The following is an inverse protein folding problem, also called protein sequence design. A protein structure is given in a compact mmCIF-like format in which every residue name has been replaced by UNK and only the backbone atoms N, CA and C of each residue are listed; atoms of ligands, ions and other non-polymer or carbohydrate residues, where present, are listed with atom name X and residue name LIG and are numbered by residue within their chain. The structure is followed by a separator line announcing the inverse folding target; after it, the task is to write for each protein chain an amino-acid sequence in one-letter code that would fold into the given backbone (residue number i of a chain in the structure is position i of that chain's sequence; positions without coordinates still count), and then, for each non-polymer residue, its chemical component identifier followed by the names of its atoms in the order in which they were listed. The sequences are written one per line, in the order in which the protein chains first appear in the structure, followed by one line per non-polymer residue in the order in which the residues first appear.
data_IF_499799443668
#
_entry.id   IF_499799443668
#
_cell.length_a   1.000
_cell.length_b   1.000
_cell.length_c   1.000
_cell.angle_alpha   90.00
_cell.angle_beta   90.00
_cell.angle_gamma   90.00
#
_symmetry.space_group_name_H-M   'P 1'
#
loop_
_entity.id
_entity.type
_entity.pdbx_description
1 polymer ?
#
# COMPACT_ATOMS: atom_id res chain seq x y z
N UNK A 1 21.10 8.12 -33.64
CA UNK A 1 19.27 7.61 -33.68
C UNK A 1 18.39 6.78 -33.81
N UNK A 2 19.48 5.46 -34.60
CA UNK A 2 18.55 4.66 -34.68
C UNK A 2 18.67 3.41 -33.45
N UNK A 3 19.85 3.31 -32.66
CA UNK A 3 19.85 3.13 -31.55
C UNK A 3 18.42 3.58 -30.20
N UNK A 4 18.26 4.57 -30.38
CA UNK A 4 17.26 4.84 -30.06
C UNK A 4 15.75 4.58 -30.19
N UNK A 5 15.52 4.35 -31.13
CA UNK A 5 13.89 4.05 -31.31
C UNK A 5 14.25 2.58 -31.19
N UNK A 6 15.32 1.73 -31.22
CA UNK A 6 15.17 0.05 -30.89
C UNK A 6 15.44 0.19 -29.02
N UNK A 7 15.30 0.98 -28.43
CA UNK A 7 15.86 0.80 -26.81
C UNK A 7 14.85 1.44 -26.44
N UNK A 8 13.89 2.70 -26.92
CA UNK A 8 12.30 3.29 -26.59
C UNK A 8 11.31 2.00 -25.59
N UNK A 9 11.10 1.22 -27.06
CA UNK A 9 9.93 0.21 -26.65
C UNK A 9 10.64 -0.69 -25.12
N UNK A 10 11.89 -1.01 -24.73
CA UNK A 10 12.33 -1.95 -24.08
C UNK A 10 12.55 -1.71 -22.84
N UNK A 11 12.92 -0.03 -23.06
CA UNK A 11 12.77 0.54 -21.65
C UNK A 11 12.30 0.48 -20.71
N UNK A 12 11.03 0.65 -20.17
CA UNK A 12 10.00 0.67 -19.28
C UNK A 12 10.14 -0.73 -18.46
N UNK A 13 10.44 -2.35 -19.56
CA UNK A 13 10.22 -3.44 -18.87
C UNK A 13 11.77 -3.46 -18.54
N UNK A 14 13.03 -2.93 -18.87
CA UNK A 14 13.84 -3.23 -18.27
C UNK A 14 13.98 -2.13 -17.00
N UNK A 15 13.47 -1.41 -17.17
CA UNK A 15 13.42 -0.87 -15.44
C UNK A 15 12.45 -0.99 -14.63
N UNK A 16 11.04 -1.94 -14.69
CA UNK A 16 10.32 -2.81 -14.25
C UNK A 16 11.20 -3.88 -13.74
N UNK A 17 11.77 -4.86 -14.60
CA UNK A 17 12.86 -5.95 -14.43
C UNK A 17 14.44 -5.29 -13.24
N UNK A 18 14.64 -4.27 -13.28
CA UNK A 18 15.85 -3.93 -12.39
C UNK A 18 15.76 -3.67 -11.56
N UNK A 19 14.28 -2.63 -11.23
CA UNK A 19 13.75 -2.65 -10.08
C UNK A 19 13.38 -3.78 -9.14
N UNK A 20 12.40 -4.51 -9.82
CA UNK A 20 12.25 -5.75 -8.91
C UNK A 20 13.86 -6.31 -8.73
N UNK A 21 14.91 -6.82 -9.14
CA UNK A 21 15.77 -7.52 -8.86
C UNK A 21 16.41 -6.74 -7.80
N UNK A 22 16.71 -5.20 -7.87
CA UNK A 22 17.42 -4.85 -6.69
C UNK A 22 16.74 -4.60 -5.53
N UNK A 23 14.57 -4.64 -5.57
CA UNK A 23 14.17 -5.16 -4.23
C UNK A 23 14.51 -6.54 -3.75
N UNK A 24 14.62 -7.18 -4.74
CA UNK A 24 14.97 -9.14 -4.31
C UNK A 24 15.99 -9.02 -3.27
N UNK A 25 16.72 -8.59 -4.64
CA UNK A 25 18.04 -8.65 -3.33
C UNK A 25 18.34 -7.24 -2.11
N UNK A 26 17.78 -6.03 -2.17
CA UNK A 26 17.45 -5.33 -0.62
C UNK A 26 17.08 -6.12 0.24
N UNK A 27 15.84 -7.10 -0.28
CA UNK A 27 15.20 -7.59 1.01
C UNK A 27 15.96 -9.28 1.00
N UNK A 28 16.69 -9.38 0.29
CA UNK A 28 17.83 -10.86 0.93
C UNK A 28 18.67 -10.45 1.82
N UNK A 29 19.66 -9.27 1.23
CA UNK A 29 20.08 -8.84 2.12
C UNK A 29 20.23 -8.28 3.33
N UNK A 30 18.55 -8.22 3.91
CA UNK A 30 17.70 -8.59 5.65
C UNK A 30 18.04 -9.61 6.32
N UNK A 31 18.36 -10.58 5.46
CA UNK A 31 18.10 -12.51 5.63
C UNK A 31 19.36 -12.29 6.32
N UNK A 32 19.68 -13.05 7.28
CA UNK A 32 20.95 -14.21 8.07
C UNK A 32 21.16 -15.40 7.53
N UNK A 33 22.41 -15.60 7.14
CA UNK A 33 22.76 -16.94 6.62
C UNK A 33 22.79 -17.88 7.54
N UNK A 34 22.36 -19.14 8.20
CA UNK A 34 22.50 -20.11 9.03
C UNK A 34 23.58 -21.28 8.68
N UNK A 35 23.80 -21.71 9.57
CA UNK A 35 25.21 -22.68 9.92
C UNK A 35 25.19 -23.61 7.90
N UNK A 36 23.76 -24.10 7.87
CA UNK A 36 23.36 -25.07 6.87
C UNK A 36 23.39 -24.24 5.03
N UNK A 37 23.84 -23.01 5.30
CA UNK A 37 23.71 -22.14 4.31
C UNK A 37 22.29 -21.51 3.54
N UNK A 38 21.30 -21.82 4.40
CA UNK A 38 20.11 -21.16 4.16
C UNK A 38 19.81 -20.19 4.70
N UNK A 39 18.98 -18.96 4.30
CA UNK A 39 18.62 -18.16 4.70
C UNK A 39 17.62 -17.61 5.46
N UNK A 40 17.52 -17.55 6.74
CA UNK A 40 16.54 -17.02 7.47
C UNK A 40 16.30 -15.24 7.74
N UNK A 41 15.03 -15.16 8.05
CA UNK A 41 14.11 -14.34 7.78
C UNK A 41 13.08 -14.06 9.21
N UNK A 42 12.97 -13.09 9.60
CA UNK A 42 11.75 -12.78 10.47
C UNK A 42 10.92 -12.05 9.92
N UNK A 43 9.27 -11.86 9.98
CA UNK A 43 8.87 -10.84 9.24
C UNK A 43 7.69 -10.79 9.86
N UNK A 44 6.54 -9.92 10.23
CA UNK A 44 5.50 -9.29 10.48
C UNK A 44 4.15 -9.85 9.49
N UNK A 45 3.30 -11.05 9.70
CA UNK A 45 2.69 -11.28 8.75
C UNK A 45 1.18 -11.50 9.25
N UNK A 46 0.09 -10.61 8.89
CA UNK A 46 -1.07 -11.13 9.21
C UNK A 46 -1.97 -12.00 9.29
N UNK A 47 -2.64 -12.61 10.12
CA UNK A 47 -2.95 -14.09 10.88
C UNK A 47 -3.80 -14.39 9.82
N UNK A 48 -4.29 -13.53 9.06
CA UNK A 48 -5.34 -14.13 7.92
C UNK A 48 -5.08 -14.29 6.45
N UNK A 49 -3.32 -14.07 6.20
CA UNK A 49 -3.12 -14.42 4.96
C UNK A 49 -1.70 -15.12 5.27
N UNK A 50 -1.42 -15.71 6.40
CA UNK A 50 -0.23 -16.89 6.55
C UNK A 50 -0.48 -17.90 5.88
N UNK A 51 -1.89 -18.38 5.17
CA UNK A 51 -2.41 -19.57 4.16
C UNK A 51 -1.87 -18.90 3.19
N UNK A 52 -2.01 -17.98 2.45
CA UNK A 52 -1.65 -17.43 1.56
C UNK A 52 -0.14 -17.22 1.46
N UNK A 53 0.52 -17.00 2.32
CA UNK A 53 2.09 -16.89 2.12
C UNK A 53 2.40 -18.66 2.22
N UNK A 54 1.96 -19.58 2.75
CA UNK A 54 2.05 -21.42 3.03
C UNK A 54 2.01 -21.69 1.43
N UNK A 55 1.30 -21.22 0.92
CA UNK A 55 0.78 -21.58 -0.62
C UNK A 55 1.55 -21.31 -1.54
N UNK A 56 2.11 -20.22 -1.12
CA UNK A 56 2.87 -19.85 -2.14
C UNK A 56 4.23 -19.95 -1.84
N UNK A 57 4.99 -20.53 -0.76
CA UNK A 57 5.81 -20.75 -0.90
C UNK A 57 6.09 -22.50 -1.05
N UNK A 58 5.10 -23.35 -1.04
CA UNK A 58 4.66 -25.10 -1.39
C UNK A 58 4.99 -24.48 -2.90
N UNK A 59 4.20 -23.64 -3.82
CA UNK A 59 4.54 -24.02 -5.11
C UNK A 59 5.35 -23.80 -5.44
N UNK A 60 6.39 -22.68 -4.62
CA UNK A 60 8.06 -22.44 -5.47
C UNK A 60 8.77 -23.72 -5.48
N UNK A 61 8.79 -24.19 -4.49
CA UNK A 61 9.46 -25.69 -3.56
C UNK A 61 8.99 -26.42 -4.77
N UNK A 62 8.01 -26.84 -5.32
CA UNK A 62 7.13 -27.77 -5.90
C UNK A 62 7.66 -27.57 -7.51
N UNK A 63 8.06 -26.22 -8.17
CA UNK A 63 8.32 -25.83 -9.46
C UNK A 63 9.91 -25.85 -9.36
N UNK A 64 10.39 -25.66 -7.95
CA UNK A 64 12.39 -25.84 -8.17
C UNK A 64 12.65 -27.01 -8.26
N UNK A 65 11.66 -28.07 -7.92
CA UNK A 65 11.95 -29.64 -7.74
C UNK A 65 13.31 -29.88 -6.70
N UNK A 66 14.08 -29.04 -6.05
CA UNK A 66 15.37 -29.02 -5.00
C UNK A 66 14.99 -29.71 -3.79
N UNK A 67 13.69 -30.55 -3.34
CA UNK A 67 13.99 -31.45 -2.33
C UNK A 67 13.70 -30.67 -0.72
N UNK A 68 14.34 -29.13 -0.91
CA UNK A 68 14.61 -28.18 0.59
C UNK A 68 13.04 -27.58 0.79
N UNK A 69 12.59 -28.15 1.77
CA UNK A 69 11.56 -27.66 1.98
C UNK A 69 11.41 -25.99 2.78
N UNK A 70 10.71 -24.69 2.49
CA UNK A 70 10.13 -23.75 2.77
C UNK A 70 9.80 -24.03 4.59
N UNK A 71 10.29 -23.88 5.01
CA UNK A 71 9.70 -23.85 6.73
C UNK A 71 9.29 -22.06 7.21
N UNK A 72 7.84 -22.18 7.49
CA UNK A 72 7.66 -21.25 7.87
C UNK A 72 7.01 -21.56 10.15
N UNK A 73 7.66 -20.78 10.68
CA UNK A 73 7.32 -20.69 12.00
C UNK A 73 7.05 -19.77 12.60
N UNK A 74 5.81 -19.55 13.80
CA UNK A 74 5.19 -18.47 14.59
C UNK A 74 6.28 -18.47 15.63
N UNK A 75 6.58 -17.26 15.21
CA UNK A 75 7.29 -17.05 16.61
C UNK A 75 6.90 -16.17 17.48
N UNK A 76 7.23 -16.11 19.28
CA UNK A 76 6.62 -15.13 19.96
C UNK A 76 7.62 -14.40 20.51
N UNK A 77 7.02 -13.13 20.15
CA UNK A 77 7.83 -12.13 20.56
C UNK A 77 7.22 -10.89 21.46
N UNK A 78 7.98 -10.28 22.56
CA UNK A 78 7.74 -9.19 23.24
C UNK A 78 7.83 -7.59 21.85
N UNK A 79 7.82 -7.68 21.23
CA UNK A 79 8.00 -6.56 20.24
C UNK A 79 6.67 -6.26 19.96
N UNK A 80 6.16 -4.75 19.96
CA UNK A 80 4.86 -4.36 19.31
C UNK A 80 4.90 -5.07 17.73
N UNK A 81 3.83 -5.11 17.34
CA UNK A 81 3.70 -5.91 15.89
C UNK A 81 3.24 -4.55 15.68
N UNK A 82 3.40 -4.27 13.72
CA UNK A 82 2.96 -3.09 12.82
C UNK A 82 1.55 -3.27 12.88
N UNK A 83 1.08 -1.77 12.89
CA UNK A 83 -0.27 -1.92 13.12
C UNK A 83 -0.91 -1.63 11.29
N UNK A 84 -1.86 -2.59 11.09
CA UNK A 84 -2.24 -2.29 9.79
C UNK A 84 -3.73 -2.35 9.96
N UNK A 85 -4.22 -1.13 9.15
CA UNK A 85 -6.03 -0.88 9.20
C UNK A 85 -6.48 -1.05 7.73
N UNK A 86 -7.54 -2.25 7.78
CA UNK A 86 -8.22 -2.09 6.15
C UNK A 86 -9.08 -1.22 6.05
N UNK A 87 -8.29 -0.44 4.99
CA UNK A 87 -9.16 0.66 4.28
C UNK A 87 -9.93 0.21 3.30
N UNK A 88 -11.40 0.41 2.77
CA UNK A 88 -11.59 0.59 1.64
C UNK A 88 -11.33 1.85 0.83
N UNK A 89 -11.82 1.93 -0.28
CA UNK A 89 -11.33 3.01 -1.42
C UNK A 89 -12.28 4.60 -0.53
N UNK A 90 -13.02 4.46 0.09
CA UNK A 90 -13.68 6.01 1.07
C UNK A 90 -13.45 5.58 2.19
N UNK A 91 -12.69 5.24 3.09
CA UNK A 91 -12.34 5.50 4.53
C UNK A 91 -10.80 5.76 4.32
N UNK A 92 -10.48 4.96 2.81
CA UNK A 92 -8.99 5.61 2.78
C UNK A 92 -8.32 6.92 2.93
N UNK A 93 -9.31 7.50 2.32
CA UNK A 93 -8.57 8.94 2.16
C UNK A 93 -9.06 9.55 3.65
N UNK A 94 -9.86 8.88 4.49
CA UNK A 94 -9.76 9.66 5.59
C UNK A 94 -8.65 8.56 6.60
N UNK A 95 -8.55 7.72 6.17
CA UNK A 95 -7.10 7.16 7.09
C UNK A 95 -5.55 7.87 6.51
N UNK A 96 -5.30 8.26 5.57
CA UNK A 96 -4.46 8.81 4.94
C UNK A 96 -4.17 10.02 5.90
N UNK A 97 -5.31 10.97 6.40
CA UNK A 97 -5.30 12.10 6.84
C UNK A 97 -4.93 11.79 8.55
N UNK A 98 -5.58 10.58 8.78
CA UNK A 98 -5.46 10.70 10.20
C UNK A 98 -3.86 10.40 10.49
N UNK A 99 -3.44 9.25 9.74
CA UNK A 99 -1.60 8.69 9.65
C UNK A 99 -1.15 9.61 9.26
N UNK A 100 -1.55 10.93 8.95
CA UNK A 100 -0.86 12.33 8.51
C UNK A 100 -0.08 12.68 10.18
N UNK A 101 -1.43 12.46 10.94
CA UNK A 101 -0.89 13.02 12.08
C UNK A 101 -0.16 11.78 13.34
N UNK A 102 -0.46 10.89 12.96
CA UNK A 102 0.15 9.21 13.66
C UNK A 102 -0.12 8.16 13.26
N UNK A 103 0.65 7.02 12.91
CA UNK A 103 0.01 5.59 13.33
C UNK A 103 -0.53 5.21 14.92
N UNK A 104 -1.48 5.07 14.83
CA UNK A 104 -1.97 4.29 16.25
C UNK A 104 -1.33 3.07 16.47
N UNK A 105 -1.18 2.63 17.68
CA UNK A 105 -0.39 1.29 18.48
C UNK A 105 -1.47 0.35 18.01
N UNK A 106 -1.04 -0.85 18.18
CA UNK A 106 -1.50 -2.11 17.67
C UNK A 106 -2.25 -2.32 18.84
N UNK A 107 -3.33 -2.67 18.07
CA UNK A 107 -4.64 -2.62 19.30
C UNK A 107 -5.51 -1.75 19.76
N UNK A 108 -4.86 -0.48 19.50
CA UNK A 108 -5.78 0.92 19.98
C UNK A 108 -6.87 0.86 18.33
N UNK A 109 -8.17 1.47 19.33
CA UNK A 109 -9.20 2.05 18.72
C UNK A 109 -8.73 3.33 17.46
N UNK A 110 -9.41 2.94 16.15
CA UNK A 110 -8.72 3.45 14.91
C UNK A 110 -9.81 4.73 15.26
N UNK A 111 -9.00 6.30 15.30
CA UNK A 111 -9.73 7.60 15.41
C UNK A 111 -10.38 7.94 14.11
N UNK A 112 -10.00 7.17 12.92
CA UNK A 112 -10.12 7.97 11.61
C UNK A 112 -12.04 7.07 11.12
N UNK A 113 -12.32 6.41 11.65
CA UNK A 113 -13.81 5.91 11.62
C UNK A 113 -14.92 7.21 12.64
N UNK A 114 -14.63 7.55 13.67
CA UNK A 114 -14.99 8.92 14.47
C UNK A 114 -14.80 9.88 13.33
N UNK A 115 -13.47 10.14 12.80
CA UNK A 115 -13.69 11.47 12.21
C UNK A 115 -14.11 11.51 10.61
N UNK A 116 -14.77 10.13 10.37
CA UNK A 116 -15.50 10.19 9.13
C UNK A 116 -16.72 11.04 9.46
N UNK A 117 -17.58 11.29 10.57
CA UNK A 117 -18.94 12.14 10.83
C UNK A 117 -18.40 13.68 11.28
N UNK A 118 -17.46 13.26 12.52
CA UNK A 118 -17.65 14.76 13.21
C UNK A 118 -16.42 15.88 12.09
N UNK A 119 -15.81 15.07 10.99
CA UNK A 119 -15.01 15.67 10.50
C UNK A 119 -15.75 16.59 9.35
N UNK A 120 -16.49 15.99 8.37
CA UNK A 120 -17.38 16.82 7.60
C UNK A 120 -18.29 17.55 8.22
N UNK A 121 -18.85 17.36 10.00
CA UNK A 121 -20.15 18.01 10.53
C UNK A 121 -19.25 19.23 11.00
N UNK A 122 -18.54 19.48 11.51
CA UNK A 122 -17.24 20.46 12.04
C UNK A 122 -17.08 21.76 11.25
N UNK A 123 -16.33 20.83 10.21
CA UNK A 123 -16.16 21.95 8.80
C UNK A 123 -17.36 22.32 7.91
N UNK A 124 -18.51 21.77 8.03
CA UNK A 124 -19.91 22.63 7.66
C UNK A 124 -20.20 23.59 8.57
N UNK A 125 -20.10 23.05 9.90
CA UNK A 125 -19.92 23.99 11.51
C UNK A 125 -19.86 25.69 10.68
N UNK A 126 -18.38 25.61 10.48
CA UNK A 126 -17.23 26.26 10.42
C UNK A 126 -17.69 27.23 8.97
N UNK A 127 -17.77 27.03 8.27
CA UNK A 127 -17.96 27.47 6.70
C UNK A 127 -19.41 27.64 6.44
N UNK A 128 -20.49 27.57 7.49
CA UNK A 128 -21.36 28.07 7.24
C UNK A 128 -22.45 28.64 5.97
N UNK A 129 -22.22 28.30 5.18
CA UNK A 129 -22.78 28.58 4.04
C UNK A 129 -23.11 27.56 3.17
N UNK A 130 -24.72 27.90 2.56
CA UNK A 130 -25.85 26.93 1.85
C UNK A 130 -25.05 26.86 0.56
N UNK A 131 -24.95 28.11 0.04
CA UNK A 131 -24.35 28.70 -1.44
C UNK A 131 -23.52 27.58 -2.26
N UNK A 132 -22.05 28.18 -1.11
CA UNK A 132 -21.03 27.73 -1.18
C UNK A 132 -20.55 26.44 -0.84
N UNK A 133 -21.48 25.71 -0.23
CA UNK A 133 -21.92 24.22 0.23
C UNK A 133 -22.28 23.11 -0.88
N UNK A 134 -23.65 23.89 -1.81
CA UNK A 134 -24.09 23.26 -2.74
C UNK A 134 -22.97 23.30 -3.91
N UNK A 135 -21.81 24.61 -3.90
CA UNK A 135 -20.77 24.17 -5.23
C UNK A 135 -19.86 23.34 -4.90
N UNK A 136 -19.51 23.05 -3.37
CA UNK A 136 -18.47 22.34 -3.26
C UNK A 136 -19.23 20.54 -3.73
N UNK A 137 -20.65 20.12 -2.84
CA UNK A 137 -21.00 18.90 -3.36
C UNK A 137 -20.96 18.60 -4.85
N UNK A 138 -21.50 19.87 -5.68
CA UNK A 138 -21.68 19.73 -6.96
C UNK A 138 -20.07 19.34 -7.69
N UNK A 139 -19.01 19.85 -7.06
CA UNK A 139 -17.65 19.43 -7.38
C UNK A 139 -17.13 18.39 -7.11
N UNK A 140 -17.59 17.98 -6.07
CA UNK A 140 -16.83 16.30 -4.97
C UNK A 140 -17.80 15.78 -5.76
N UNK A 141 -19.43 15.73 -6.55
CA UNK A 141 -19.70 14.57 -7.14
C UNK A 141 -19.26 14.67 -8.45
N UNK A 142 -19.28 15.68 -9.09
CA UNK A 142 -18.57 15.92 -10.42
C UNK A 142 -17.03 15.05 -10.65
N UNK A 143 -15.86 15.22 -9.61
CA UNK A 143 -14.82 14.30 -9.54
C UNK A 143 -15.04 13.06 -9.26
N UNK A 144 -16.14 12.58 -8.78
CA UNK A 144 -16.39 11.14 -8.39
C UNK A 144 -17.01 10.48 -9.57
N UNK A 145 -17.85 11.05 -9.97
CA UNK A 145 -18.69 11.08 -11.71
C UNK A 145 -17.36 10.41 -12.60
N UNK A 146 -16.32 11.73 -12.68
CA UNK A 146 -15.06 11.14 -14.00
C UNK A 146 -13.81 10.79 -13.17
N UNK A 147 -14.11 10.01 -12.01
CA UNK A 147 -12.59 9.35 -11.52
C UNK A 147 -11.91 8.37 -12.67
N UNK A 148 -12.86 7.30 -13.05
CA UNK A 148 -11.50 6.84 -14.01
C UNK A 148 -10.73 7.09 -14.77
N UNK A 149 -11.40 8.24 -15.50
CA UNK A 149 -10.85 9.34 -16.46
C UNK A 149 -9.70 9.90 -16.15
N UNK A 150 -9.74 10.72 -14.60
CA UNK A 150 -8.94 11.26 -14.35
C UNK A 150 -7.60 10.41 -13.51
N UNK A 151 -8.03 9.23 -12.63
CA UNK A 151 -6.87 8.37 -12.52
C UNK A 151 -6.17 8.06 -14.18
N UNK A 152 -6.72 7.76 -15.23
CA UNK A 152 -5.85 7.33 -16.48
C UNK A 152 -5.46 9.15 -16.83
N UNK A 153 -5.52 9.55 -16.61
CA UNK A 153 -5.10 11.03 -16.63
C UNK A 153 -3.72 11.56 -15.79
N UNK A 154 -2.52 11.21 -16.05
CA UNK A 154 -1.45 11.05 -15.56
C UNK A 154 -1.28 12.59 -15.56
N UNK A 155 -1.39 12.98 -14.01
CA UNK A 155 -1.23 14.12 -14.59
C UNK A 155 -0.18 14.47 -13.49
N UNK A 156 0.96 15.20 -13.76
CA UNK A 156 2.44 15.47 -13.20
C UNK A 156 1.83 17.08 -12.20
N UNK A 157 0.98 17.27 -11.89
CA UNK A 157 0.64 18.22 -10.67
C UNK A 157 0.15 17.80 -9.16
N UNK A 158 0.95 17.92 -8.46
CA UNK A 158 0.97 17.41 -7.16
C UNK A 158 -0.45 17.77 -6.86
N UNK A 159 -0.70 19.18 -6.81
CA UNK A 159 -2.23 19.46 -6.39
C UNK A 159 -3.01 18.84 -6.84
N UNK A 160 -3.20 18.43 -8.02
CA UNK A 160 -3.99 17.44 -8.48
C UNK A 160 -4.40 15.80 -7.85
N UNK A 161 -2.99 15.62 -8.09
CA UNK A 161 -2.48 14.06 -7.19
C UNK A 161 -3.05 14.08 -5.39
N UNK A 162 -2.83 15.06 -4.97
CA UNK A 162 -3.61 15.14 -3.39
C UNK A 162 -4.93 14.92 -3.38
N UNK A 163 -5.47 16.12 -4.26
CA UNK A 163 -7.10 15.99 -4.05
C UNK A 163 -7.65 15.00 -4.65
N UNK A 164 -7.06 13.80 -5.32
CA UNK A 164 -7.46 12.53 -5.86
C UNK A 164 -7.14 11.03 -5.06
N UNK A 165 -6.15 11.22 -4.68
CA UNK A 165 -5.72 10.63 -3.97
C UNK A 165 -6.23 9.56 -2.91
#
# INVERSE_FOLDING_TARGET
RNLLRDIVPNLEEWHVLTKKSLMTYHTLNKFTTDMSSALVGEAWIPVEKLGEVHSALHRVVERKGSGVPAIVKRLQTNQPPPTWVLTNKFTYAYQVIMDAYGVPTYGEQNPALWCLITFPFLFAVMFGDVGHGIIMALIGAAMIYKEKSIIASKSDNEMWMTLFQ
#
